data_IF_483062418819
#
_entry.id   IF_483062418819
#
_cell.length_a   1.000
_cell.length_b   1.000
_cell.length_c   1.000
_cell.angle_alpha   90.00
_cell.angle_beta   90.00
_cell.angle_gamma   90.00
#
_symmetry.space_group_name_H-M   'P 1'
#
loop_
_entity.id
_entity.type
_entity.pdbx_description
1 polymer ?
#
# COMPACT_ATOMS: atom_id res chain seq x y z
N UNK A 1 5.80 -39.44 -13.42
CA UNK A 1 6.95 -37.86 -13.57
C UNK A 1 5.84 -36.95 -13.65
N UNK A 2 5.34 -36.69 -14.45
CA UNK A 2 4.49 -35.58 -15.02
C UNK A 2 4.03 -34.83 -13.73
N UNK A 3 3.02 -35.72 -13.08
CA UNK A 3 2.45 -34.95 -12.03
C UNK A 3 3.40 -34.34 -10.73
N UNK A 4 4.49 -35.43 -10.53
CA UNK A 4 5.92 -34.95 -9.29
C UNK A 4 6.78 -33.78 -9.93
N UNK A 5 6.89 -34.20 -11.23
CA UNK A 5 7.54 -32.47 -11.46
C UNK A 5 6.57 -31.24 -11.66
N UNK A 6 5.11 -31.07 -12.01
CA UNK A 6 4.57 -30.24 -12.03
C UNK A 6 4.53 -29.74 -10.42
N UNK A 7 4.27 -30.83 -9.85
CA UNK A 7 3.91 -30.18 -8.13
C UNK A 7 5.27 -29.78 -7.90
N UNK A 8 6.52 -30.16 -7.82
CA UNK A 8 7.56 -29.71 -7.31
C UNK A 8 7.72 -28.39 -8.32
N UNK A 9 7.31 -27.96 -9.26
CA UNK A 9 7.73 -26.42 -10.13
C UNK A 9 6.55 -25.98 -9.29
N UNK A 10 5.38 -26.29 -9.08
CA UNK A 10 4.42 -25.26 -8.36
C UNK A 10 4.75 -25.06 -6.58
N UNK A 11 5.53 -25.94 -6.35
CA UNK A 11 6.06 -25.36 -5.13
C UNK A 11 7.30 -24.43 -4.45
N UNK A 12 7.85 -24.42 -5.77
CA UNK A 12 9.20 -23.58 -6.06
C UNK A 12 8.56 -22.19 -6.77
N UNK A 13 7.40 -22.41 -7.14
CA UNK A 13 6.46 -20.58 -7.74
C UNK A 13 5.85 -20.45 -6.44
N UNK A 14 5.23 -21.37 -5.23
CA UNK A 14 4.54 -20.67 -4.17
C UNK A 14 6.07 -20.00 -3.22
N UNK A 15 6.85 -21.19 -2.72
CA UNK A 15 8.18 -20.06 -1.80
C UNK A 15 8.61 -19.23 -2.69
N UNK A 16 8.84 -19.41 -3.43
CA UNK A 16 9.27 -17.95 -4.37
C UNK A 16 8.40 -16.66 -4.19
N UNK A 17 6.85 -17.26 -4.37
CA UNK A 17 6.02 -16.29 -3.98
C UNK A 17 6.06 -15.65 -2.46
N UNK A 18 6.02 -16.38 -1.31
CA UNK A 18 5.98 -16.19 -0.38
C UNK A 18 7.06 -15.45 0.18
N UNK A 19 8.34 -15.87 -0.52
CA UNK A 19 9.82 -14.92 0.06
C UNK A 19 9.76 -13.48 -0.43
N UNK A 20 9.45 -13.66 -1.57
CA UNK A 20 9.10 -12.11 -2.39
C UNK A 20 8.03 -11.35 -1.61
N UNK A 21 6.91 -11.79 -0.90
CA UNK A 21 5.69 -11.21 -0.57
C UNK A 21 6.60 -10.94 0.79
N UNK A 22 7.24 -11.32 1.32
CA UNK A 22 7.62 -11.39 3.08
C UNK A 22 9.15 -10.35 3.06
N UNK A 23 9.70 -10.70 2.03
CA UNK A 23 10.70 -9.07 1.28
C UNK A 23 10.02 -8.02 1.41
N UNK A 24 9.10 -8.15 0.24
CA UNK A 24 8.05 -6.43 -0.04
C UNK A 24 7.79 -5.82 1.09
N UNK A 25 6.96 -6.19 1.95
CA UNK A 25 6.81 -6.66 3.60
C UNK A 25 7.68 -5.73 4.54
N UNK A 26 8.65 -6.39 4.71
CA UNK A 26 9.34 -5.91 5.20
C UNK A 26 10.66 -4.33 4.97
N UNK A 27 10.39 -4.40 3.23
CA UNK A 27 10.91 -2.93 2.82
C UNK A 27 9.88 -2.08 2.68
N UNK A 28 8.29 -2.02 2.28
CA UNK A 28 7.56 -1.59 3.00
C UNK A 28 7.18 -0.89 4.17
N UNK A 29 7.68 -1.45 5.39
CA UNK A 29 7.42 -1.07 6.39
C UNK A 29 8.76 -0.36 7.05
N UNK A 30 10.41 -0.66 6.30
CA UNK A 30 11.28 0.43 6.63
C UNK A 30 10.55 1.90 6.15
N UNK A 31 10.03 1.67 4.92
CA UNK A 31 9.64 2.83 4.11
C UNK A 31 8.59 3.84 4.54
N UNK A 32 7.73 3.09 5.23
CA UNK A 32 6.62 3.90 5.75
C UNK A 32 6.88 4.23 7.18
N UNK A 33 8.28 3.64 8.04
CA UNK A 33 8.66 4.28 9.24
C UNK A 33 9.90 5.21 8.69
N UNK A 34 10.77 5.10 7.34
CA UNK A 34 11.20 6.74 7.41
C UNK A 34 10.28 7.14 6.93
N UNK A 35 9.85 7.53 6.05
CA UNK A 35 9.01 8.44 5.24
C UNK A 35 8.59 9.89 6.03
N UNK A 36 8.44 11.04 5.58
CA UNK A 36 7.71 11.76 5.78
C UNK A 36 6.04 11.92 5.12
N UNK A 37 6.02 11.42 3.83
CA UNK A 37 4.53 10.92 3.49
C UNK A 37 3.44 10.62 4.48
N UNK A 38 4.10 9.55 5.06
CA UNK A 38 3.50 8.70 5.76
C UNK A 38 3.84 8.80 7.64
N UNK A 39 2.46 8.88 8.65
CA UNK A 39 2.43 9.28 9.91
C UNK A 39 1.38 8.09 10.14
N UNK A 40 2.47 7.58 11.25
CA UNK A 40 1.48 6.37 12.13
C UNK A 40 0.84 7.50 13.05
N UNK A 41 -1.03 7.52 13.15
CA UNK A 41 -1.47 7.52 13.93
C UNK A 41 -2.96 7.02 14.81
N UNK A 42 -2.67 6.60 15.96
CA UNK A 42 -3.93 5.88 16.26
C UNK A 42 -4.35 4.59 15.70
N UNK A 43 -3.47 3.40 15.29
CA UNK A 43 -4.28 2.63 14.65
C UNK A 43 -4.28 2.46 12.93
N UNK A 44 -3.63 4.05 12.50
CA UNK A 44 -4.13 4.24 11.31
C UNK A 44 -2.51 4.46 10.47
N UNK A 45 -2.33 4.47 9.66
CA UNK A 45 -1.75 5.34 8.72
C UNK A 45 -2.20 6.23 7.33
N UNK A 46 -1.31 7.36 8.09
CA UNK A 46 -1.92 8.71 7.25
C UNK A 46 -1.45 9.37 6.67
N UNK A 47 -1.36 9.10 5.31
CA UNK A 47 -0.83 9.48 4.16
C UNK A 47 -0.59 11.07 3.66
N UNK A 48 0.76 11.79 3.38
CA UNK A 48 0.08 13.16 2.94
C UNK A 48 1.48 13.29 2.00
N UNK A 49 0.70 12.95 0.51
CA UNK A 49 1.67 12.38 -0.56
C UNK A 49 0.78 13.29 -1.37
N UNK A 50 2.09 13.57 -2.54
CA UNK A 50 2.14 14.39 -3.20
C UNK A 50 1.64 13.61 -4.91
N UNK A 51 0.79 14.03 -5.84
CA UNK A 51 0.22 13.03 -7.12
C UNK A 51 1.09 12.25 -7.63
N UNK A 52 2.36 12.59 -7.72
CA UNK A 52 3.58 11.57 -8.22
C UNK A 52 4.00 10.41 -7.34
N UNK A 53 3.42 10.33 -6.23
CA UNK A 53 4.38 9.90 -4.56
C UNK A 53 3.26 8.83 -3.87
N UNK A 54 1.33 9.56 -4.50
CA UNK A 54 0.74 8.57 -3.73
C UNK A 54 0.46 7.21 -4.10
N UNK A 55 0.52 7.12 -5.25
CA UNK A 55 0.01 5.66 -5.73
C UNK A 55 1.15 4.63 -4.91
N UNK A 56 2.68 4.84 -4.73
CA UNK A 56 3.60 4.22 -4.11
C UNK A 56 3.05 4.37 -2.68
N UNK A 57 2.85 5.36 -1.86
CA UNK A 57 2.98 5.23 -0.18
C UNK A 57 1.68 4.44 0.08
N UNK A 58 0.54 4.63 -0.76
CA UNK A 58 -0.35 3.95 -0.74
C UNK A 58 -0.04 2.02 -0.59
N UNK A 59 0.65 1.91 -1.48
CA UNK A 59 1.22 0.36 -1.84
C UNK A 59 1.79 0.10 -0.38
N UNK A 60 3.00 0.72 -0.21
CA UNK A 60 3.87 0.21 0.75
C UNK A 60 2.88 0.14 2.08
N UNK A 61 1.77 1.45 2.30
CA UNK A 61 1.29 1.38 3.59
C UNK A 61 0.14 0.24 3.61
N UNK A 62 -0.34 -0.01 2.90
CA UNK A 62 -1.06 -1.66 2.55
C UNK A 62 -0.41 -2.94 2.76
N UNK A 63 0.75 -2.89 2.42
CA UNK A 63 2.07 -3.82 2.43
C UNK A 63 2.76 -4.28 3.50
N UNK A 64 2.96 -2.59 4.25
CA UNK A 64 3.86 -2.80 5.63
C UNK A 64 2.85 -3.51 6.86
N UNK A 65 1.67 -2.76 6.67
CA UNK A 65 0.15 -3.07 7.61
C UNK A 65 -1.14 -3.41 7.32
N UNK A 66 -1.56 -4.68 6.61
CA UNK A 66 -2.71 -4.51 6.07
C UNK A 66 -3.90 -4.89 6.70
N UNK A 67 -3.43 -5.00 8.13
CA UNK A 67 -4.27 -4.92 9.10
C UNK A 67 -5.00 -3.37 9.24
N UNK A 68 -4.06 -2.64 9.28
CA UNK A 68 -4.50 -1.04 9.54
C UNK A 68 -5.04 -0.51 8.66
N UNK A 69 -5.92 0.25 9.10
CA UNK A 69 -6.47 1.48 8.15
C UNK A 69 -5.38 2.34 7.50
N UNK A 70 -6.15 2.24 5.91
CA UNK A 70 -4.60 3.55 5.49
C UNK A 70 -5.96 4.69 5.40
N UNK A 71 -5.03 6.16 5.30
CA UNK A 71 -6.29 7.34 5.32
C UNK A 71 -5.02 7.79 4.34
N UNK A 72 -5.79 7.90 3.12
CA UNK A 72 -4.96 9.51 2.93
C UNK A 72 -6.09 10.68 2.90
N UNK A 73 -4.66 11.37 2.88
CA UNK A 73 -5.07 13.35 3.57
C UNK A 73 -4.95 13.87 2.39
N UNK A 74 -5.99 14.51 1.96
CA UNK A 74 -5.62 15.19 0.41
C UNK A 74 -6.33 16.79 1.23
N UNK A 75 -5.39 17.98 0.62
CA UNK A 75 -6.15 19.31 1.00
C UNK A 75 -6.99 19.69 -0.05
N UNK A 76 -7.96 20.16 0.26
CA UNK A 76 -9.51 20.36 -0.79
C UNK A 76 -8.99 21.64 -1.13
N UNK A 77 -8.33 22.35 -0.81
CA UNK A 77 -7.43 23.91 -1.60
C UNK A 77 -6.25 23.17 -2.41
N UNK A 78 -5.83 22.18 -2.49
CA UNK A 78 -5.00 22.12 -3.72
C UNK A 78 -5.56 22.03 -4.88
N UNK A 79 -4.35 22.50 -5.95
CA UNK A 79 -4.62 22.03 -7.47
C UNK A 79 -5.14 20.59 -7.46
N UNK A 80 -4.16 19.76 -6.65
CA UNK A 80 -4.00 18.19 -7.24
C UNK A 80 -5.18 17.56 -6.79
N UNK A 81 -6.04 18.40 -5.48
CA UNK A 81 -7.02 17.55 -4.92
C UNK A 81 -7.84 16.49 -5.86
N UNK A 82 -8.23 16.83 -7.32
CA UNK A 82 -9.09 15.49 -7.88
C UNK A 82 -8.06 14.44 -8.29
N UNK A 83 -6.93 14.89 -9.04
CA UNK A 83 -5.90 13.86 -9.28
C UNK A 83 -5.59 12.91 -7.72
N UNK A 84 -5.74 13.41 -7.21
CA UNK A 84 -5.30 12.93 -5.64
C UNK A 84 -6.27 11.81 -5.59
N UNK A 85 -7.49 12.21 -5.29
CA UNK A 85 -8.71 11.71 -5.00
C UNK A 85 -8.97 10.42 -6.12
N UNK A 86 -9.01 10.68 -7.59
CA UNK A 86 -8.43 9.86 -7.65
C UNK A 86 -7.87 8.71 -8.49
N UNK A 87 -6.75 9.05 -7.78
CA UNK A 87 -5.46 8.27 -7.52
C UNK A 87 -5.83 7.26 -6.32
N UNK A 88 -6.05 8.25 -5.38
CA UNK A 88 -6.66 7.13 -4.10
C UNK A 88 -8.03 5.95 -4.36
N UNK A 89 -9.13 6.77 -5.30
CA UNK A 89 -10.46 5.60 -5.71
C UNK A 89 -10.32 4.77 -6.02
N UNK A 90 -9.18 4.60 -7.24
CA UNK A 90 -8.77 3.11 -7.42
C UNK A 90 -8.30 2.31 -6.64
N UNK A 91 -7.61 2.94 -5.40
CA UNK A 91 -7.20 1.73 -4.65
C UNK A 91 -8.25 1.46 -3.94
N UNK A 92 -9.08 2.44 -3.20
CA UNK A 92 -10.38 2.32 -2.18
C UNK A 92 -11.14 1.36 -2.52
N UNK A 93 -11.64 1.46 -3.79
CA UNK A 93 -12.26 0.31 -4.83
C UNK A 93 -12.10 -1.24 -4.18
N UNK A 94 -10.52 -1.02 -4.44
CA UNK A 94 -9.97 -2.62 -4.25
C UNK A 94 -9.73 -2.72 -2.64
N UNK A 95 -9.73 -2.23 -1.92
CA UNK A 95 -9.55 -2.55 -0.61
C UNK A 95 -10.25 -1.81 0.46
N UNK A 96 -10.64 -2.80 1.24
CA UNK A 96 -11.88 -1.85 2.98
C UNK A 96 -11.05 -0.97 3.61
N UNK A 97 -9.92 -1.19 3.40
CA UNK A 97 -8.69 -0.80 4.50
C UNK A 97 -8.31 0.56 3.73
N UNK A 98 -8.58 1.68 2.43
CA UNK A 98 -8.52 2.59 2.58
C UNK A 98 -9.38 3.77 2.40
N UNK A 99 -9.43 4.95 3.26
CA UNK A 99 -10.23 5.80 2.97
C UNK A 99 -9.47 6.96 2.28
N UNK A 100 -10.22 7.98 2.08
CA UNK A 100 -10.15 9.27 1.47
C UNK A 100 -10.45 10.47 2.40
N UNK A 101 -9.37 10.99 3.24
CA UNK A 101 -10.28 12.02 4.16
C UNK A 101 -9.59 13.86 3.28
N UNK A 102 -10.31 14.09 3.38
CA UNK A 102 -10.33 15.79 2.68
C UNK A 102 -10.62 16.77 4.30
N UNK A 103 -8.99 17.29 3.91
CA UNK A 103 -8.37 18.35 4.66
C UNK A 103 -8.72 19.26 4.69
N UNK A 104 -8.57 20.65 5.40
CA UNK A 104 -8.77 21.80 5.01
C UNK A 104 -7.45 22.92 5.16
#
# INVERSE_FOLDING_TARGET
>A
MLFFDVAVSAAVLALAYFSFRSLFSFFAKSEVRKSNKVKRKAGTLQIYADAESLEYYIRMSLSAEPHMAVIVNIDKNSAEAEELAYIAGIFAHRTKNLKINYII
#
